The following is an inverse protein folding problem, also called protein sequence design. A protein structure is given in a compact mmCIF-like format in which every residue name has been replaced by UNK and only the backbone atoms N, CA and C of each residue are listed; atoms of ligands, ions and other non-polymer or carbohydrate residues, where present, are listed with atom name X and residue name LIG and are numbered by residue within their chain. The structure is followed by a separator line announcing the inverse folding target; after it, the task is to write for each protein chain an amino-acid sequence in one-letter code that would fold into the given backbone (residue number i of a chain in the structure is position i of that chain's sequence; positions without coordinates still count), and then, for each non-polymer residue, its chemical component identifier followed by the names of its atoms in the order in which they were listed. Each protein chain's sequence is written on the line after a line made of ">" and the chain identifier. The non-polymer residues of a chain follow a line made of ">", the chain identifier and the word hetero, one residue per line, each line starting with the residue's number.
data_IF_406344554536
#
_entry.id   IF_406344554536
#
_cell.length_a   1.000
_cell.length_b   1.000
_cell.length_c   1.000
_cell.angle_alpha   90.00
_cell.angle_beta   90.00
_cell.angle_gamma   90.00
#
_symmetry.space_group_name_H-M   'P 1'
#
loop_
_entity.id
_entity.type
_entity.pdbx_description
1 polymer ?
#
# COMPACT_ATOMS: atom_id res chain seq x y z
N UNK A 1 -42.00 -18.35 15.12
CA UNK A 1 -41.08 -18.69 14.56
C UNK A 1 -39.76 -18.85 14.72
N UNK A 2 -38.76 -19.88 15.53
CA UNK A 2 -37.62 -19.37 15.31
C UNK A 2 -36.55 -19.31 14.26
N UNK A 3 -36.02 -18.51 14.26
CA UNK A 3 -35.00 -18.05 13.02
C UNK A 3 -33.61 -18.91 13.47
N UNK A 4 -33.30 -19.66 12.14
CA UNK A 4 -32.17 -21.04 12.07
C UNK A 4 -30.99 -19.42 12.17
N UNK A 5 -30.09 -20.08 13.16
CA UNK A 5 -29.10 -18.86 13.03
C UNK A 5 -27.59 -19.24 11.89
N UNK A 6 -27.74 -19.12 11.00
CA UNK A 6 -26.87 -18.82 10.15
C UNK A 6 -25.16 -19.25 10.24
N UNK A 7 -24.86 -20.19 9.73
CA UNK A 7 -23.27 -20.76 10.19
C UNK A 7 -22.04 -19.68 9.59
N UNK A 8 -21.57 -19.44 10.48
CA UNK A 8 -20.44 -18.64 10.59
C UNK A 8 -19.87 -19.30 9.52
N UNK A 9 -19.14 -19.22 8.02
CA UNK A 9 -18.44 -19.87 7.29
C UNK A 9 -17.01 -18.89 7.36
N UNK A 10 -16.10 -19.51 8.38
CA UNK A 10 -15.10 -18.53 8.02
C UNK A 10 -14.85 -17.66 8.92
N UNK A 11 -12.85 -17.29 9.51
CA UNK A 11 -12.63 -16.32 10.52
C UNK A 11 -12.81 -15.16 9.96
N UNK A 12 -13.77 -15.15 11.25
CA UNK A 12 -14.70 -13.34 11.49
C UNK A 12 -13.32 -12.11 10.95
N UNK A 13 -14.13 -10.98 10.92
CA UNK A 13 -13.23 -9.39 10.19
C UNK A 13 -12.37 -8.88 11.18
N UNK A 14 -12.85 -9.47 12.62
CA UNK A 14 -11.94 -8.97 13.65
C UNK A 14 -10.92 -10.25 13.63
N UNK A 15 -10.99 -11.24 13.49
CA UNK A 15 -9.33 -12.21 13.56
C UNK A 15 -8.72 -11.87 12.35
N UNK A 16 -9.27 -11.59 11.47
CA UNK A 16 -8.45 -11.58 10.56
C UNK A 16 -7.63 -9.79 10.75
N UNK A 17 -7.82 -8.83 11.20
CA UNK A 17 -7.39 -7.89 11.87
C UNK A 17 -6.28 -8.22 12.41
N UNK A 18 -6.94 -8.80 13.51
CA UNK A 18 -5.78 -9.28 14.74
C UNK A 18 -4.80 -10.33 13.78
N UNK A 19 -5.13 -11.05 13.00
CA UNK A 19 -3.68 -11.60 12.22
C UNK A 19 -2.71 -11.03 11.78
N UNK A 20 -3.54 -10.20 10.64
CA UNK A 20 -2.29 -8.73 10.13
C UNK A 20 -1.85 -7.75 11.58
N UNK A 21 -2.71 -7.40 12.36
CA UNK A 21 -1.68 -6.31 13.51
C UNK A 21 -0.79 -7.62 14.18
N UNK A 22 -0.83 -8.88 14.50
CA UNK A 22 0.26 -9.42 14.94
C UNK A 22 0.96 -10.25 13.81
N UNK A 23 0.83 -9.86 13.06
CA UNK A 23 2.07 -10.86 11.63
C UNK A 23 3.29 -10.18 12.46
N UNK A 24 4.14 -11.38 12.17
CA UNK A 24 5.72 -11.08 12.22
C UNK A 24 6.73 -10.21 11.40
N UNK A 25 7.83 -9.58 11.57
CA UNK A 25 8.39 -8.85 12.78
C UNK A 25 7.20 -8.01 13.72
N UNK A 26 7.26 -7.91 14.95
CA UNK A 26 6.05 -6.81 16.27
C UNK A 26 6.97 -5.97 15.84
N UNK A 27 6.51 -4.81 15.44
CA UNK A 27 7.35 -3.81 15.67
C UNK A 27 7.04 -2.70 16.57
N UNK A 28 8.06 -3.61 17.80
CA UNK A 28 8.16 -2.70 19.16
C UNK A 28 9.21 -1.66 19.18
N UNK A 29 8.74 0.19 18.93
CA UNK A 29 10.05 1.15 19.01
C UNK A 29 10.35 1.39 20.25
N UNK A 30 11.06 1.25 20.79
CA UNK A 30 11.96 1.93 21.59
C UNK A 30 12.33 2.86 21.54
N UNK A 31 12.13 3.85 22.70
CA UNK A 31 12.44 5.63 22.78
C UNK A 31 12.18 6.33 21.98
N UNK A 32 10.68 5.87 20.56
CA UNK A 32 10.51 7.64 20.30
C UNK A 32 9.30 7.70 20.35
N UNK A 33 9.24 9.16 20.81
CA UNK A 33 8.31 9.92 21.04
C UNK A 33 6.75 10.40 20.12
N UNK A 34 7.52 10.71 19.36
CA UNK A 34 6.91 11.26 17.68
C UNK A 34 7.18 10.56 16.51
N UNK A 35 6.48 10.56 15.75
CA UNK A 35 6.49 9.37 14.06
C UNK A 35 5.63 10.41 13.48
N UNK A 36 6.39 11.44 12.41
CA UNK A 36 5.80 12.84 11.54
C UNK A 36 6.47 11.71 9.72
N UNK A 37 4.88 11.66 9.40
CA UNK A 37 5.35 11.44 7.70
C UNK A 37 4.92 12.22 7.52
N UNK A 38 5.15 12.98 6.01
CA UNK A 38 5.04 13.76 4.98
C UNK A 38 5.17 13.09 3.44
N UNK A 39 3.87 12.62 3.01
CA UNK A 39 3.84 12.17 1.84
C UNK A 39 2.63 12.50 0.63
N UNK A 40 2.52 12.11 -0.37
CA UNK A 40 1.51 12.82 -1.39
C UNK A 40 0.35 11.96 -1.27
N UNK A 41 -0.70 12.46 -1.62
CA UNK A 41 -2.10 12.67 -1.28
C UNK A 41 -2.61 11.47 -2.56
N UNK A 42 -2.03 11.70 -3.71
CA UNK A 42 -2.17 11.12 -5.07
C UNK A 42 -1.25 11.10 -5.76
N UNK A 43 -0.85 10.03 -6.48
CA UNK A 43 0.19 9.35 -8.29
C UNK A 43 1.29 9.29 -7.19
N UNK A 44 1.63 10.18 -6.62
CA UNK A 44 2.80 9.72 -6.44
C UNK A 44 3.40 9.34 -4.62
N UNK A 45 4.35 8.69 -4.90
CA UNK A 45 4.97 7.70 -3.61
C UNK A 45 4.40 6.66 -2.90
N UNK A 46 3.99 5.82 -3.92
CA UNK A 46 2.88 4.50 -3.90
C UNK A 46 3.53 3.83 -2.48
N UNK A 47 4.70 3.74 -2.28
CA UNK A 47 5.49 2.79 -1.27
C UNK A 47 4.96 3.77 0.13
N UNK A 48 5.20 5.05 0.28
CA UNK A 48 4.75 5.82 1.49
C UNK A 48 3.27 5.47 2.07
N UNK A 49 2.42 5.70 0.82
CA UNK A 49 1.11 4.71 1.53
C UNK A 49 0.67 3.69 1.14
N UNK A 50 1.30 3.06 0.80
CA UNK A 50 1.30 1.93 1.51
C UNK A 50 1.97 1.51 2.76
N UNK A 51 2.61 2.01 3.12
CA UNK A 51 3.31 1.67 4.70
C UNK A 51 2.39 2.74 5.72
N UNK A 52 1.55 3.65 4.97
CA UNK A 52 0.85 3.85 5.72
C UNK A 52 -0.62 3.24 6.08
N UNK A 53 -0.70 2.20 5.50
CA UNK A 53 -1.68 1.14 5.14
C UNK A 53 -1.52 -0.09 5.95
N UNK A 54 -0.88 -0.60 5.12
CA UNK A 54 -0.29 -1.81 5.88
C UNK A 54 0.41 -2.00 6.84
N UNK A 55 1.70 -0.88 7.22
CA UNK A 55 2.28 -1.12 8.45
C UNK A 55 2.40 -0.10 9.69
N UNK A 56 1.63 1.16 9.19
CA UNK A 56 1.30 2.04 10.15
C UNK A 56 0.69 1.51 11.40
N UNK A 57 -0.91 0.69 10.83
CA UNK A 57 -1.74 -0.05 11.97
C UNK A 57 -0.82 -1.20 12.50
N UNK A 58 -0.17 -1.82 12.07
CA UNK A 58 0.54 -2.51 13.30
C UNK A 58 2.03 -1.64 14.13
N UNK A 59 2.13 -0.63 13.66
CA UNK A 59 3.62 0.19 14.58
C UNK A 59 2.44 0.84 15.47
N UNK A 60 1.32 1.04 15.25
CA UNK A 60 0.28 1.75 16.40
C UNK A 60 -0.02 1.27 17.35
N UNK A 61 -0.41 -0.34 17.10
CA UNK A 61 -0.54 -1.68 17.70
C UNK A 61 0.25 -2.11 19.00
N UNK A 62 1.36 -2.25 18.48
CA UNK A 62 2.36 -2.53 19.24
C UNK A 62 3.03 -1.21 19.92
N UNK A 63 2.87 0.03 19.84
CA UNK A 63 3.51 1.32 20.51
C UNK A 63 2.24 2.13 20.30
N UNK A 64 0.55 1.88 21.61
CA UNK A 64 -0.05 3.23 21.84
C UNK A 64 0.15 4.61 22.51
N UNK A 65 1.66 4.36 23.20
CA UNK A 65 1.90 5.33 23.76
C UNK A 65 2.23 6.47 22.24
N UNK A 66 2.93 5.84 21.24
CA UNK A 66 3.31 6.59 20.21
C UNK A 66 2.87 7.83 19.63
N UNK A 67 3.45 9.18 19.15
CA UNK A 67 2.68 9.93 18.61
C UNK A 67 2.61 9.60 17.55
N UNK A 68 1.50 9.89 16.22
CA UNK A 68 1.74 9.43 15.20
C UNK A 68 0.93 10.74 14.00
N UNK A 69 2.29 11.50 13.58
CA UNK A 69 1.56 12.76 12.78
C UNK A 69 1.33 12.16 11.19
N UNK A 70 0.72 11.65 10.43
CA UNK A 70 0.47 12.12 8.96
C UNK A 70 -0.13 13.62 8.38
N UNK A 71 1.39 13.98 7.40
CA UNK A 71 0.97 15.23 6.75
C UNK A 71 0.53 14.86 5.59
N UNK A 72 -0.80 14.85 4.85
CA UNK A 72 -0.65 14.32 3.29
C UNK A 72 -0.68 15.78 2.30
N UNK A 73 0.13 15.77 1.87
CA UNK A 73 0.01 17.17 1.11
C UNK A 73 -0.63 16.95 -0.55
N UNK A 74 -1.33 17.52 -0.85
CA UNK A 74 -1.61 17.30 -2.75
C UNK A 74 -0.62 18.13 -3.34
N UNK A 75 -0.23 17.39 -4.12
CA UNK A 75 0.91 17.63 -5.11
C UNK A 75 0.42 17.84 -6.48
N UNK A 76 0.82 19.31 -6.78
CA UNK A 76 0.53 19.78 -8.17
C UNK A 76 1.57 19.03 -8.55
N UNK A 77 1.87 18.84 -10.52
CA UNK A 77 2.54 17.90 -10.94
C UNK A 77 3.69 18.78 -11.24
N UNK A 78 3.90 20.27 -10.92
CA UNK A 78 5.04 21.33 -11.11
C UNK A 78 5.91 20.78 -9.59
N UNK A 79 5.53 20.69 -8.62
CA UNK A 79 6.01 20.53 -7.38
C UNK A 79 6.77 19.29 -7.28
N UNK A 80 8.36 19.41 -7.33
CA UNK A 80 9.12 17.62 -6.83
C UNK A 80 9.84 17.62 -5.11
N UNK A 81 8.65 17.38 -4.22
CA UNK A 81 8.78 16.98 -2.98
C UNK A 81 9.16 15.81 -2.96
N UNK A 82 9.85 15.41 -1.94
CA UNK A 82 10.71 14.09 -1.36
C UNK A 82 9.82 13.22 -0.14
N UNK A 83 9.10 12.28 0.23
CA UNK A 83 7.95 12.07 0.90
C UNK A 83 9.28 11.58 2.29
N UNK A 84 9.17 12.18 3.29
CA UNK A 84 10.13 11.98 4.34
C UNK A 84 9.08 11.33 5.67
N UNK A 85 10.01 10.61 6.27
CA UNK A 85 9.84 10.42 7.60
C UNK A 85 10.25 10.94 8.73
N UNK A 86 10.02 11.44 9.71
CA UNK A 86 10.76 12.57 10.87
C UNK A 86 10.31 11.52 11.83
N UNK A 87 11.75 10.66 12.35
CA UNK A 87 11.79 10.31 14.00
C UNK A 87 12.01 11.04 15.04
N UNK A 88 11.15 11.06 15.97
CA UNK A 88 11.90 11.95 17.02
C UNK A 88 12.02 11.26 18.45
N UNK A 89 13.01 10.77 19.01
CA UNK A 89 13.23 10.31 20.21
C UNK A 89 13.03 10.88 21.59
N UNK A 90 12.85 10.20 22.52
CA UNK A 90 12.86 10.63 23.89
C UNK A 90 13.90 11.46 24.30
N UNK A 91 15.28 11.42 23.63
CA UNK A 91 16.07 11.94 23.47
C UNK A 91 16.50 13.19 23.31
N UNK A 92 15.86 13.60 22.26
CA UNK A 92 15.05 14.92 21.67
C UNK A 92 15.72 14.53 20.57
N UNK A 93 16.89 13.88 19.91
CA UNK A 93 17.16 13.46 18.54
C UNK A 93 16.20 12.99 17.33
N UNK A 94 16.45 13.98 16.27
CA UNK A 94 15.79 13.46 15.25
C UNK A 94 16.27 12.99 14.10
N UNK A 95 15.59 11.75 13.74
CA UNK A 95 16.29 11.08 12.60
C UNK A 95 14.72 11.09 11.37
N UNK A 96 15.77 11.38 9.84
CA UNK A 96 14.61 11.56 8.54
C UNK A 96 15.42 10.37 8.06
N UNK A 97 14.43 9.66 7.42
CA UNK A 97 14.09 8.81 6.55
C UNK A 97 13.16 9.29 5.39
N UNK A 98 14.11 8.78 4.26
CA UNK A 98 14.01 9.26 3.16
C UNK A 98 13.07 8.17 2.54
N UNK A 99 12.27 8.25 2.05
CA UNK A 99 11.19 7.27 1.29
C UNK A 99 10.84 6.98 0.45
N UNK A 100 11.77 7.66 -0.75
CA UNK A 100 11.57 7.80 -2.08
C UNK A 100 12.40 7.06 -2.68
N UNK A 101 11.40 6.38 -3.95
CA UNK A 101 11.68 5.14 -4.71
C UNK A 101 11.96 3.73 -4.09
N UNK A 102 11.29 3.84 -2.69
CA UNK A 102 11.67 2.65 -1.61
C UNK A 102 10.43 2.01 -2.00
N UNK A 103 10.61 0.16 -1.57
CA UNK A 103 9.69 -0.53 -0.97
C UNK A 103 8.90 -0.20 0.01
N UNK A 104 7.79 -0.29 0.52
CA UNK A 104 6.74 -0.22 1.76
C UNK A 104 7.98 -1.07 2.77
N UNK A 105 7.83 -2.20 2.70
CA UNK A 105 8.63 -3.16 3.21
C UNK A 105 10.23 -3.15 3.67
N UNK A 106 11.06 -1.91 2.53
CA UNK A 106 12.32 -1.27 2.52
C UNK A 106 12.19 0.03 4.04
N UNK A 107 10.85 0.69 3.61
CA UNK A 107 10.67 2.00 5.11
C UNK A 107 10.76 1.16 6.31
N UNK A 108 9.81 -0.05 6.12
CA UNK A 108 9.54 -0.72 7.47
C UNK A 108 10.84 -1.42 8.08
N UNK A 109 11.66 -1.93 7.33
CA UNK A 109 12.86 -2.33 7.49
C UNK A 109 13.64 -1.23 8.40
N UNK A 110 13.84 -0.13 7.47
CA UNK A 110 14.79 1.14 8.09
C UNK A 110 14.47 1.54 9.42
N UNK A 111 13.13 1.67 9.71
CA UNK A 111 12.25 2.00 10.33
C UNK A 111 12.64 1.67 11.77
N UNK A 112 12.90 -0.33 11.93
CA UNK A 112 13.08 -0.90 12.80
C UNK A 112 14.93 -0.96 13.07
N UNK A 113 15.32 -0.64 12.17
CA UNK A 113 16.82 -0.66 12.75
C UNK A 113 16.99 0.89 12.84
N UNK A 114 16.37 1.90 13.30
CA UNK A 114 16.43 2.91 13.78
C UNK A 114 15.86 3.18 14.77
N UNK A 115 14.65 2.10 15.45
CA UNK A 115 14.25 2.54 16.61
C UNK A 115 13.36 0.89 17.27
N UNK A 116 13.96 -0.55 16.50
CA UNK A 116 13.90 -1.45 17.13
C UNK A 116 14.21 -2.21 17.99
N UNK A 117 15.38 -1.67 18.29
CA UNK A 117 15.85 -1.94 19.78
C UNK A 117 16.18 -3.55 20.11
N UNK A 118 15.91 -4.14 21.27
CA UNK A 118 16.54 -5.64 20.89
C UNK A 118 15.46 -6.65 21.18
N UNK A 119 14.42 -6.55 20.72
CA UNK A 119 13.47 -7.51 19.97
C UNK A 119 13.72 -7.77 18.59
N UNK A 120 14.03 -6.54 18.17
CA UNK A 120 14.31 -6.41 16.67
C UNK A 120 15.69 -7.02 15.97
N UNK A 121 16.33 -6.87 17.17
CA UNK A 121 17.88 -8.08 17.09
C UNK A 121 17.73 -8.80 17.08
N UNK A 122 17.07 -9.23 18.21
CA UNK A 122 16.84 -11.04 18.53
C UNK A 122 16.02 -11.58 17.08
N UNK A 123 14.84 -10.98 16.73
CA UNK A 123 14.55 -11.40 15.34
C UNK A 123 15.58 -11.69 13.55
N UNK A 124 16.36 -10.57 13.85
CA UNK A 124 17.64 -10.57 12.71
C UNK A 124 18.22 -12.21 13.21
N UNK A 125 18.76 -11.90 14.03
CA UNK A 125 19.37 -13.28 14.75
C UNK A 125 18.59 -14.64 14.25
N UNK A 126 17.49 -14.76 14.73
CA UNK A 126 17.03 -15.84 14.93
C UNK A 126 16.29 -16.30 12.89
N UNK A 127 16.11 -15.17 12.57
CA UNK A 127 15.98 -15.24 10.63
C UNK A 127 17.13 -15.82 9.85
N UNK A 128 18.52 -15.16 10.66
CA UNK A 128 19.90 -15.34 9.94
C UNK A 128 20.24 -16.98 10.49
N UNK A 129 19.66 -17.60 11.62
CA UNK A 129 19.80 -18.69 11.57
C UNK A 129 19.05 -19.51 10.93
N UNK A 130 17.84 -19.04 10.71
CA UNK A 130 16.91 -19.89 9.87
C UNK A 130 16.95 -19.80 8.24
N UNK A 131 18.58 -19.15 7.99
CA UNK A 131 18.55 -19.00 6.15
C UNK A 131 17.45 -18.28 5.77
N UNK A 132 16.67 -18.03 6.12
CA UNK A 132 15.49 -16.85 5.71
C UNK A 132 15.65 -15.41 5.13
N UNK A 133 15.06 -15.12 4.48
CA UNK A 133 15.55 -13.45 4.25
C UNK A 133 14.67 -13.05 5.65
N UNK A 134 14.97 -11.64 5.50
CA UNK A 134 14.56 -10.82 7.14
C UNK A 134 13.11 -10.39 7.06
N UNK A 135 12.81 -9.44 5.90
CA UNK A 135 11.18 -9.40 5.47
C UNK A 135 11.10 -10.33 4.04
N UNK A 136 9.74 -10.31 3.84
CA UNK A 136 9.62 -11.00 2.42
C UNK A 136 9.10 -9.68 1.41
N UNK A 137 10.42 -9.95 0.65
CA UNK A 137 10.45 -9.04 -0.57
C UNK A 137 9.04 -8.78 -0.84
N UNK A 138 8.51 -7.90 -1.90
CA UNK A 138 6.82 -7.92 -2.02
C UNK A 138 7.67 -7.90 -3.52
N UNK A 139 7.16 -9.61 -3.70
CA UNK A 139 7.62 -9.54 -5.36
C UNK A 139 6.25 -9.09 -6.33
N UNK A 140 6.70 -7.92 -7.35
CA UNK A 140 6.48 -7.26 -8.62
C UNK A 140 5.19 -8.52 -8.88
N UNK A 141 3.91 -8.17 -8.82
CA UNK A 141 2.96 -9.07 -9.51
C UNK A 141 2.70 -9.01 -10.57
N UNK A 142 2.78 -10.50 -11.50
CA UNK A 142 3.14 -10.53 -12.81
C UNK A 142 1.79 -9.66 -13.46
N UNK A 143 2.16 -8.56 -13.98
CA UNK A 143 1.33 -7.59 -14.98
C UNK A 143 0.70 -8.60 -16.01
N UNK A 144 -0.28 -9.42 -15.11
CA UNK A 144 -1.69 -9.99 -16.57
C UNK A 144 -2.01 -9.05 -17.61
N UNK A 145 -1.00 -9.22 -18.76
CA UNK A 145 -1.26 -8.41 -19.78
C UNK A 145 -2.80 -9.02 -19.98
N UNK A 146 -3.43 -8.30 -20.01
CA UNK A 146 -4.92 -7.46 -20.31
C UNK A 146 -4.68 -6.89 -21.29
N UNK A 147 -4.61 -7.01 -22.66
CA UNK A 147 -5.04 -6.37 -23.71
C UNK A 147 -4.07 -6.82 -24.76
N UNK A 148 -4.00 -7.81 -25.20
CA UNK A 148 -3.55 -8.07 -26.75
C UNK A 148 -4.47 -8.97 -27.59
N UNK A 149 -5.90 -9.13 -27.42
CA UNK A 149 -6.87 -9.68 -28.04
C UNK A 149 -7.72 -8.23 -28.38
N UNK A 150 -7.91 -7.41 -29.09
CA UNK A 150 -8.38 -6.53 -30.05
C UNK A 150 -7.80 -6.87 -31.28
N UNK A 151 -7.91 -7.65 -31.95
CA UNK A 151 -7.80 -7.51 -33.45
C UNK A 151 -8.07 -6.21 -34.18
N UNK A 152 -7.46 -5.89 -34.76
CA UNK A 152 -7.75 -4.38 -35.56
C UNK A 152 -9.03 -5.01 -36.62
N UNK A 153 -10.19 -4.63 -36.48
CA UNK A 153 -11.37 -5.00 -37.70
C UNK A 153 -11.09 -4.49 -38.80
N UNK A 154 -10.13 -5.24 -39.94
CA UNK A 154 -10.21 -4.79 -41.33
C UNK A 154 -11.89 -4.19 -41.64
N UNK A 155 -12.15 -3.42 -41.71
CA UNK A 155 -12.69 -2.65 -42.48
C UNK A 155 -12.39 -2.76 -43.94
N UNK A 156 -13.60 -4.03 -44.32
CA UNK A 156 -13.38 -4.26 -46.27
C UNK A 156 -14.09 -3.36 -46.63
N UNK A 157 -13.47 -2.87 -47.78
CA UNK A 157 -14.20 -1.80 -48.49
C UNK A 157 -15.44 -2.17 -49.20
N UNK A 158 -16.33 -3.13 -48.97
CA UNK A 158 -17.98 -4.06 -49.19
C UNK A 158 -18.45 -3.17 -48.09
N UNK A 159 -18.16 -2.49 -47.14
CA UNK A 159 -19.52 -2.28 -46.10
C UNK A 159 -19.82 -1.00 -46.91
N UNK A 160 -19.01 -0.06 -47.39
CA UNK A 160 -19.53 1.44 -47.86
C UNK A 160 -20.50 1.41 -48.58
N UNK A 161 -20.98 0.39 -49.25
CA UNK A 161 -22.11 0.74 -50.45
C UNK A 161 -23.60 -0.45 -50.35
N UNK A 162 -24.32 -0.19 -48.74
CA UNK A 162 -25.26 -0.64 -48.65
C UNK A 162 -26.02 0.03 -48.67
N UNK A 163 -26.64 0.14 -50.15
CA UNK A 163 -27.84 1.20 -50.84
C UNK A 163 -28.81 0.41 -50.42
N UNK A 164 -29.14 -0.18 -49.89
CA UNK A 164 -30.93 -1.44 -50.11
C UNK A 164 -31.92 -0.67 -49.05
N UNK A 165 -31.80 0.51 -48.46
CA UNK A 165 -32.39 0.85 -47.63
C UNK A 165 -33.45 2.05 -48.47
N UNK A 166 -34.40 1.85 -49.65
CA UNK A 166 -35.55 2.09 -49.73
C UNK A 166 -36.55 2.72 -48.45
N UNK A 167 -36.26 3.91 -48.41
CA UNK A 167 -37.85 3.89 -47.29
C UNK A 167 -38.37 5.60 -47.31
N UNK A 168 -38.80 6.11 -47.99
CA UNK A 168 -40.43 7.40 -47.13
C UNK A 168 -39.80 8.89 -47.36
N UNK A 169 -40.83 9.44 -48.34
CA UNK A 169 -40.71 10.57 -49.02
C UNK A 169 -41.68 11.42 -47.83
N UNK A 170 -40.57 12.59 -47.21
CA UNK A 170 -41.11 13.68 -46.88
C UNK A 170 -41.24 15.11 -47.61
N UNK A 171 -42.27 15.43 -48.44
CA UNK A 171 -42.65 16.97 -49.03
C UNK A 171 -43.06 17.33 -47.78
N UNK A 172 -42.68 18.56 -47.65
CA UNK A 172 -43.32 19.91 -46.95
C UNK A 172 -42.62 21.13 -47.82
N UNK A 173 -43.60 22.11 -47.67
CA UNK A 173 -43.64 23.36 -48.03
C UNK A 173 -43.09 24.51 -48.72
#
# INVERSE_FOLDING_TARGET
>A
MPRRPKPVLGPSRLSQVLANLNKAPRPELVNIKTLKLKYALRNDHIAARHFVKEELPRVRYANPALNIEINKVPKTKQEKWKPEMVVQFEDGSTKIVDMDKKWSTSIFQELLEVAGGTPWQRWKRERKASGLPLLDEPQPRPREEKDKKKAPREVTLGELFDTSKKGAAAVLP
#
